data_IF_722413313989
#
_entry.id   IF_722413313989
#
_cell.length_a   1.000
_cell.length_b   1.000
_cell.length_c   1.000
_cell.angle_alpha   90.00
_cell.angle_beta   90.00
_cell.angle_gamma   90.00
#
_symmetry.space_group_name_H-M   'P 1'
#
loop_
_entity.id
_entity.type
_entity.pdbx_description
1 polymer ?
#
# COMPACT_ATOMS: atom_id res chain seq x y z
N UNK A 1 37.24 27.49 -8.76
CA UNK A 1 36.40 26.43 -7.70
C UNK A 1 36.81 27.47 -6.50
N UNK A 2 36.16 28.09 -5.73
CA UNK A 2 36.93 28.75 -4.38
C UNK A 2 36.34 27.09 -3.47
N UNK A 3 37.36 27.28 -2.46
CA UNK A 3 36.91 26.18 -1.35
C UNK A 3 36.18 26.78 -0.81
N UNK A 4 35.21 27.71 -0.42
CA UNK A 4 33.99 28.06 -0.01
C UNK A 4 32.48 27.33 -0.72
N UNK A 5 32.91 27.44 -1.63
CA UNK A 5 31.84 26.60 -2.69
C UNK A 5 31.96 25.30 -2.53
N UNK A 6 32.98 24.84 -2.72
CA UNK A 6 33.15 23.42 -2.54
C UNK A 6 32.26 22.56 -0.85
N UNK A 7 32.84 23.97 0.36
CA UNK A 7 32.42 23.39 1.49
C UNK A 7 30.68 23.57 1.49
N UNK A 8 29.91 24.59 1.18
CA UNK A 8 29.01 24.94 0.47
C UNK A 8 28.12 23.47 -0.07
N UNK A 9 28.11 23.13 -1.47
CA UNK A 9 28.56 21.92 -2.06
C UNK A 9 28.06 20.50 -0.93
N UNK A 10 29.21 20.20 0.22
CA UNK A 10 29.39 18.95 0.98
C UNK A 10 28.20 19.34 2.00
N UNK A 11 28.08 20.72 2.41
CA UNK A 11 26.72 20.79 3.52
C UNK A 11 25.54 20.48 2.98
N UNK A 12 25.39 20.62 1.50
CA UNK A 12 23.48 21.08 0.59
C UNK A 12 23.71 19.35 0.44
N UNK A 13 24.75 18.57 0.25
CA UNK A 13 24.41 17.16 -0.34
C UNK A 13 24.31 16.38 1.07
N UNK A 14 25.00 16.63 1.97
CA UNK A 14 25.16 15.79 3.35
C UNK A 14 23.41 16.43 4.22
N UNK A 15 23.16 17.21 3.93
CA UNK A 15 22.16 17.40 4.38
C UNK A 15 20.60 17.24 3.52
N UNK A 16 20.79 16.98 2.53
CA UNK A 16 19.97 16.70 1.60
C UNK A 16 19.97 15.05 1.92
N UNK A 17 21.03 14.28 1.88
CA UNK A 17 20.94 12.45 2.16
C UNK A 17 20.77 12.20 3.53
N UNK A 18 20.61 13.52 4.22
CA UNK A 18 20.54 13.20 6.22
C UNK A 18 18.53 13.00 5.90
N UNK A 19 17.99 13.73 5.35
CA UNK A 19 16.78 14.67 4.90
C UNK A 19 16.00 13.21 4.25
N UNK A 20 16.52 12.50 3.44
CA UNK A 20 16.07 11.62 1.98
C UNK A 20 16.15 10.22 3.18
N UNK A 21 17.46 9.85 4.20
CA UNK A 21 17.59 9.01 4.71
C UNK A 21 16.11 8.85 5.77
N UNK A 22 16.09 10.01 6.59
CA UNK A 22 15.24 10.22 7.41
C UNK A 22 13.56 9.67 7.38
N UNK A 23 13.64 10.65 5.95
CA UNK A 23 11.96 10.23 5.15
C UNK A 23 11.90 8.62 4.92
N UNK A 24 12.86 8.43 4.38
CA UNK A 24 12.86 6.64 4.01
C UNK A 24 12.68 5.77 5.23
N UNK A 25 13.41 5.98 6.47
CA UNK A 25 12.98 5.25 7.61
C UNK A 25 11.85 5.90 8.21
N UNK A 26 11.18 6.67 8.33
CA UNK A 26 9.70 7.53 8.45
C UNK A 26 8.59 6.24 7.77
N UNK A 27 9.19 6.60 6.13
CA UNK A 27 8.18 6.01 5.19
C UNK A 27 7.53 4.49 5.74
N UNK A 28 9.04 3.85 6.03
CA UNK A 28 8.90 2.14 6.27
C UNK A 28 8.65 1.91 7.09
N UNK A 29 8.06 2.79 8.62
CA UNK A 29 8.12 2.20 9.86
C UNK A 29 6.63 2.78 9.83
N UNK A 30 6.07 3.82 8.86
CA UNK A 30 4.69 4.28 9.20
C UNK A 30 3.87 3.13 8.25
N UNK A 31 4.21 2.72 7.24
CA UNK A 31 3.60 1.93 6.22
C UNK A 31 4.21 0.45 6.74
N UNK A 32 3.30 -0.18 7.79
CA UNK A 32 3.40 -1.68 8.49
C UNK A 32 3.34 -2.50 7.39
N UNK A 33 4.27 -3.25 6.87
CA UNK A 33 3.79 -4.25 5.15
C UNK A 33 2.52 -4.82 5.38
N UNK A 34 1.57 -4.74 4.23
CA UNK A 34 0.56 -4.83 3.92
C UNK A 34 0.35 -6.35 3.89
N UNK A 35 1.14 -7.55 3.96
CA UNK A 35 1.43 -8.89 4.27
C UNK A 35 1.12 -9.21 5.56
N UNK A 36 1.92 -8.52 6.41
CA UNK A 36 2.00 -9.05 7.79
C UNK A 36 0.50 -8.08 8.00
N UNK A 37 -0.05 -7.22 7.87
CA UNK A 37 -1.51 -6.99 8.61
C UNK A 37 -2.80 -7.75 7.90
N UNK A 38 -1.94 -8.46 6.76
CA UNK A 38 -3.04 -9.48 6.12
C UNK A 38 -3.18 -10.73 7.25
N UNK A 39 -1.83 -10.85 7.17
CA UNK A 39 -1.56 -12.22 7.63
C UNK A 39 -1.96 -12.12 9.55
N UNK A 40 -1.68 -10.82 10.10
CA UNK A 40 -2.53 -10.98 11.53
C UNK A 40 -4.01 -11.22 11.56
N UNK A 41 -4.83 -10.42 10.72
CA UNK A 41 -6.35 -10.38 10.56
C UNK A 41 -6.94 -12.06 10.36
N UNK A 42 -6.14 -12.52 9.48
CA UNK A 42 -6.44 -13.73 8.73
C UNK A 42 -6.53 -14.86 10.22
N UNK A 43 -5.17 -14.56 10.69
CA UNK A 43 -5.11 -14.97 11.96
C UNK A 43 -6.53 -15.07 12.83
N UNK A 44 -6.98 -13.93 13.49
CA UNK A 44 -8.27 -13.52 13.93
C UNK A 44 -9.67 -13.79 13.36
N UNK A 45 -9.17 -14.26 12.30
CA UNK A 45 -11.10 -14.80 11.86
C UNK A 45 -10.52 -16.17 10.62
N UNK A 46 -10.14 -17.18 11.33
CA UNK A 46 -9.57 -18.69 10.42
C UNK A 46 -10.85 -19.11 10.23
N UNK A 47 -11.94 -18.89 9.99
CA UNK A 47 -13.04 -18.98 9.21
C UNK A 47 -13.21 -18.34 7.94
N UNK A 48 -12.76 -17.41 7.91
CA UNK A 48 -12.82 -16.50 6.46
C UNK A 48 -12.04 -17.53 5.50
N UNK A 49 -12.37 -17.68 4.47
CA UNK A 49 -11.69 -17.94 3.20
C UNK A 49 -11.35 -16.74 2.38
N UNK A 50 -9.89 -16.45 2.27
CA UNK A 50 -9.32 -15.70 1.21
C UNK A 50 -9.24 -16.28 0.24
N UNK A 51 -9.55 -15.61 -0.96
CA UNK A 51 -9.94 -15.92 -2.50
C UNK A 51 -8.86 -15.02 -3.37
N UNK A 52 -8.21 -15.98 -3.86
CA UNK A 52 -7.11 -15.39 -5.09
C UNK A 52 -7.67 -14.47 -5.57
N UNK A 53 -6.60 -13.30 -6.54
CA UNK A 53 -8.14 -12.29 -7.61
C UNK A 53 -8.27 -12.74 -8.89
N UNK A 54 -7.20 -14.03 -9.12
CA UNK A 54 -7.58 -14.73 -10.27
C UNK A 54 -8.53 -15.57 -10.23
N UNK A 55 -9.12 -16.42 -8.75
CA UNK A 55 -10.23 -17.40 -8.97
C UNK A 55 -11.61 -16.22 -8.33
N UNK A 56 -11.56 -15.36 -8.13
CA UNK A 56 -12.72 -13.97 -7.80
C UNK A 56 -13.03 -13.52 -9.46
N UNK A 57 -11.96 -13.72 -10.45
CA UNK A 57 -12.22 -13.37 -11.86
C UNK A 57 -13.05 -14.38 -12.23
N UNK A 58 -12.53 -16.17 -12.33
CA UNK A 58 -13.42 -16.78 -12.72
C UNK A 58 -14.75 -16.99 -12.59
N UNK A 59 -14.69 -16.70 -10.74
CA UNK A 59 -16.39 -16.36 -10.35
C UNK A 59 -17.36 -15.38 -10.84
N UNK A 60 -16.28 -13.76 -11.24
CA UNK A 60 -17.36 -13.05 -11.62
C UNK A 60 -18.10 -13.20 -13.39
N UNK A 61 -17.43 -14.06 -14.02
CA UNK A 61 -17.28 -15.13 -15.34
C UNK A 61 -18.90 -15.79 -15.00
N UNK A 62 -18.76 -17.02 -13.78
CA UNK A 62 -19.63 -18.11 -14.27
C UNK A 62 -20.68 -18.28 -13.06
N UNK A 63 -20.55 -17.17 -12.04
CA UNK A 63 -21.57 -17.15 -10.77
C UNK A 63 -22.61 -15.84 -11.11
N UNK A 64 -23.82 -16.06 -11.61
CA UNK A 64 -24.38 -15.00 -11.94
C UNK A 64 -25.18 -15.04 -10.79
N UNK A 65 -25.11 -14.92 -9.17
CA UNK A 65 -25.46 -14.70 -7.93
C UNK A 65 -24.19 -14.73 -7.33
N UNK A 66 -23.47 -13.72 -7.68
CA UNK A 66 -22.00 -13.54 -7.11
C UNK A 66 -22.29 -11.95 -6.52
N UNK A 67 -22.15 -12.00 -5.20
CA UNK A 67 -22.27 -10.20 -4.54
C UNK A 67 -20.93 -9.97 -4.23
N UNK A 68 -20.33 -8.77 -4.77
CA UNK A 68 -19.24 -8.38 -4.41
C UNK A 68 -19.48 -7.53 -3.31
N UNK A 69 -18.95 -7.15 -2.53
CA UNK A 69 -18.76 -5.62 -1.43
C UNK A 69 -17.82 -5.34 -1.45
N UNK A 70 -17.35 -4.29 -1.77
CA UNK A 70 -16.53 -2.73 -1.14
C UNK A 70 -16.58 -2.41 0.19
N UNK A 71 -16.00 -2.60 1.43
CA UNK A 71 -16.60 -2.28 2.67
C UNK A 71 -15.35 -1.33 2.67
N UNK A 72 -14.49 -0.18 1.63
CA UNK A 72 -13.90 0.94 1.99
C UNK A 72 -14.09 2.25 1.92
N UNK A 73 -13.68 3.35 2.15
CA UNK A 73 -14.27 4.21 2.15
C UNK A 73 -15.44 4.62 0.91
N UNK A 74 -15.91 5.27 0.87
CA UNK A 74 -16.85 5.47 -0.32
C UNK A 74 -15.77 6.74 -0.93
N UNK A 75 -14.82 7.05 -0.83
CA UNK A 75 -13.64 8.20 -1.73
C UNK A 75 -13.23 7.24 -2.38
N UNK A 76 -12.46 6.20 -1.29
CA UNK A 76 -12.00 4.98 -2.33
C UNK A 76 -12.55 4.02 -3.33
N UNK A 77 -13.86 3.86 -3.14
CA UNK A 77 -14.66 3.18 -4.19
C UNK A 77 -15.04 4.09 -5.14
N UNK A 78 -15.09 5.67 -5.06
CA UNK A 78 -15.58 6.13 -6.20
C UNK A 78 -14.11 6.64 -7.25
N UNK A 79 -12.94 6.48 -6.71
CA UNK A 79 -11.49 6.22 -6.90
C UNK A 79 -11.41 5.33 -8.33
N UNK A 80 -11.75 4.17 -7.74
CA UNK A 80 -11.38 2.48 -8.43
C UNK A 80 -12.17 1.77 -7.43
N UNK A 81 -12.75 0.46 -8.36
CA UNK A 81 -13.51 -0.62 -7.79
C UNK A 81 -13.60 -1.44 -8.65
N UNK A 82 -13.49 -2.96 -7.98
CA UNK A 82 -13.79 -4.02 -8.63
C UNK A 82 -15.16 -4.05 -9.76
N UNK A 83 -14.88 -4.50 -10.65
CA UNK A 83 -16.06 -4.29 -11.34
C UNK A 83 -17.41 -5.17 -10.81
N UNK A 84 -18.67 -4.57 -10.72
CA UNK A 84 -19.57 -4.66 -10.46
C UNK A 84 -20.24 -4.65 -8.65
N UNK A 85 -18.57 -4.78 -8.13
CA UNK A 85 -19.20 -4.21 -6.38
C UNK A 85 -20.08 -3.19 -6.36
N UNK A 86 -20.98 -3.70 -4.85
CA UNK A 86 -21.52 -2.67 -4.51
C UNK A 86 -20.59 -2.01 -3.18
#
# INVERSE_FOLDING_TARGET
MTAKFSLWMAAILGGGGALIGVSYWGYQKVSRPLDEFAAEIASDFPEVEHVPPATLAGWMDSEPNLLVIDCRDPREYAVSRVPGAL
#
